data_IF_563758004838
#
_entry.id   IF_563758004838
#
_cell.length_a   1.000
_cell.length_b   1.000
_cell.length_c   1.000
_cell.angle_alpha   90.00
_cell.angle_beta   90.00
_cell.angle_gamma   90.00
#
_symmetry.space_group_name_H-M   'P 1'
#
loop_
_entity.id
_entity.type
_entity.pdbx_description
1 polymer ?
#
# COMPACT_ATOMS: atom_id res chain seq x y z
N UNK A 1 6.99 9.33 19.15
CA UNK A 1 6.54 9.64 17.87
C UNK A 1 5.78 8.69 17.71
N UNK A 2 4.63 9.71 17.81
CA UNK A 2 2.94 8.62 17.72
C UNK A 2 3.24 7.43 16.33
N UNK A 3 3.46 6.48 16.06
CA UNK A 3 3.01 5.74 15.49
C UNK A 3 1.99 5.55 14.36
N UNK A 4 2.42 6.18 13.07
CA UNK A 4 1.53 6.41 12.10
C UNK A 4 0.52 5.16 11.97
N UNK A 5 -0.69 5.19 11.89
CA UNK A 5 -1.56 3.67 11.21
C UNK A 5 -1.45 3.94 10.10
N UNK A 6 -0.58 2.79 9.45
CA UNK A 6 -0.29 2.14 7.96
C UNK A 6 -0.85 1.58 7.34
N UNK A 7 -2.20 1.10 7.22
CA UNK A 7 -2.49 -0.10 6.50
C UNK A 7 -1.67 -0.53 5.07
N UNK A 8 -0.74 -1.20 4.12
CA UNK A 8 -1.22 -1.26 3.17
C UNK A 8 -1.22 -2.75 2.29
N UNK A 9 -2.52 -2.34 1.67
CA UNK A 9 -2.99 -3.51 1.01
C UNK A 9 -2.32 -4.09 -0.60
N UNK A 10 -1.83 -5.02 -0.54
CA UNK A 10 -0.93 -5.26 -1.42
C UNK A 10 -1.35 -6.84 -2.38
N UNK A 11 -1.47 -6.65 -3.83
CA UNK A 11 -1.06 -7.91 -4.33
C UNK A 11 -0.41 -8.87 -4.18
N UNK A 12 -0.39 -10.21 -4.40
CA UNK A 12 0.87 -11.23 -4.31
C UNK A 12 2.22 -10.46 -4.92
N UNK A 13 3.16 -10.25 -4.58
CA UNK A 13 4.63 -10.41 -4.78
C UNK A 13 5.15 -10.60 -5.61
N UNK A 14 4.34 -11.64 -6.56
CA UNK A 14 5.21 -12.23 -7.70
C UNK A 14 4.73 -11.81 -9.05
N UNK A 15 3.34 -10.96 -8.70
CA UNK A 15 2.01 -10.70 -10.27
C UNK A 15 1.91 -9.39 -10.22
N UNK A 16 2.40 -8.28 -8.46
CA UNK A 16 1.86 -6.93 -8.94
C UNK A 16 3.09 -6.17 -8.61
N UNK A 17 3.78 -5.41 -9.73
CA UNK A 17 4.93 -4.50 -9.74
C UNK A 17 4.36 -3.72 -9.14
N UNK A 18 3.05 -3.01 -8.97
CA UNK A 18 2.73 -1.75 -8.74
C UNK A 18 2.37 -1.64 -7.30
N UNK A 19 2.29 -3.18 -6.83
CA UNK A 19 2.42 -2.99 -5.19
C UNK A 19 3.80 -3.05 -4.68
N UNK A 20 4.57 -3.47 -5.41
CA UNK A 20 5.86 -3.74 -4.70
C UNK A 20 6.35 -2.38 -4.79
N UNK A 21 6.25 -1.01 -5.67
CA UNK A 21 6.53 0.28 -5.31
C UNK A 21 6.97 0.75 -4.21
N UNK A 22 5.45 0.54 -3.46
CA UNK A 22 5.24 1.48 -2.55
C UNK A 22 5.43 0.52 -1.00
N UNK A 23 5.40 -0.74 -1.07
CA UNK A 23 5.91 -1.72 -0.18
C UNK A 23 7.11 -1.96 0.24
N UNK A 24 8.15 -1.66 -0.94
CA UNK A 24 9.68 -1.57 -1.29
C UNK A 24 10.07 -0.54 -0.80
N UNK A 25 9.85 0.92 -0.85
CA UNK A 25 9.52 2.16 -0.27
C UNK A 25 9.77 1.79 1.40
N UNK A 26 8.52 1.66 1.99
CA UNK A 26 8.55 1.71 3.32
C UNK A 26 9.15 0.91 4.17
N UNK A 27 9.44 -0.51 3.31
CA UNK A 27 10.35 -1.78 4.04
C UNK A 27 11.96 -1.11 3.97
N UNK A 28 12.41 -0.50 2.93
CA UNK A 28 13.40 -0.32 2.63
C UNK A 28 14.29 1.24 3.62
N UNK A 29 13.21 2.22 4.11
CA UNK A 29 12.83 3.42 4.93
C UNK A 29 12.28 3.05 5.97
N UNK A 30 12.54 1.73 6.48
CA UNK A 30 12.26 1.12 7.91
C UNK A 30 11.11 2.05 8.49
N UNK A 31 9.82 2.57 7.63
CA UNK A 31 8.73 2.58 8.04
C UNK A 31 7.90 1.76 8.14
N UNK A 32 6.97 1.70 9.32
CA UNK A 32 6.22 0.39 9.82
C UNK A 32 4.94 0.17 9.41
N UNK A 33 4.25 -0.64 9.06
CA UNK A 33 3.37 -0.63 8.25
C UNK A 33 2.45 -1.95 8.48
N UNK A 34 1.18 -2.16 8.40
CA UNK A 34 0.26 -3.32 8.33
C UNK A 34 0.32 -3.54 7.21
N UNK A 35 0.54 -4.72 6.80
CA UNK A 35 0.58 -5.48 5.37
C UNK A 35 -0.49 -6.57 5.23
N UNK A 36 -1.71 -6.32 4.30
CA UNK A 36 -2.38 -7.05 3.85
C UNK A 36 -2.09 -7.23 2.66
N UNK A 37 -2.04 -8.69 2.20
CA UNK A 37 -1.48 -9.65 1.45
C UNK A 37 -3.31 -9.93 0.63
N UNK A 38 -3.60 -10.05 -0.60
CA UNK A 38 -4.55 -10.46 -1.71
C UNK A 38 -3.94 -11.55 -2.37
N UNK A 39 -4.68 -12.57 -2.50
CA UNK A 39 -3.60 -13.79 -3.50
C UNK A 39 -4.27 -13.19 -4.89
N UNK A 40 -3.58 -12.60 -5.82
CA UNK A 40 -4.19 -12.53 -7.09
C UNK A 40 -4.52 -13.53 -7.99
N UNK A 41 -5.14 -13.76 -8.79
CA UNK A 41 -5.57 -14.43 -10.19
C UNK A 41 -6.78 -16.13 -9.55
N UNK A 42 -7.61 -15.39 -8.46
CA UNK A 42 -8.54 -16.03 -8.60
C UNK A 42 -9.49 -15.69 -8.59
N UNK A 43 -10.88 -16.42 -8.70
CA UNK A 43 -12.23 -16.01 -9.16
C UNK A 43 -12.65 -14.51 -8.71
N UNK A 44 -12.55 -14.79 -6.90
CA UNK A 44 -12.81 -13.80 -6.16
C UNK A 44 -12.12 -12.49 -5.56
N UNK A 45 -10.82 -12.48 -6.82
CA UNK A 45 -9.41 -11.59 -6.45
C UNK A 45 -10.15 -10.30 -6.51
N UNK A 46 -11.26 -9.77 -7.08
CA UNK A 46 -11.74 -8.59 -7.45
C UNK A 46 -12.79 -8.19 -6.57
N UNK A 47 -13.65 -8.42 -5.64
CA UNK A 47 -14.42 -9.40 -4.52
C UNK A 47 -13.52 -8.80 -3.28
N UNK A 48 -12.31 -9.20 -3.60
CA UNK A 48 -11.54 -9.24 -2.05
C UNK A 48 -10.76 -7.73 -2.14
N UNK A 49 -9.87 -7.27 -3.48
CA UNK A 49 -9.86 -5.76 -3.00
C UNK A 49 -10.50 -5.15 -3.54
N UNK A 50 -12.02 -4.80 -3.82
CA UNK A 50 -13.22 -4.10 -3.37
C UNK A 50 -13.70 -3.78 -2.29
N UNK A 51 -13.37 -4.74 -1.03
CA UNK A 51 -13.16 -4.70 0.39
C UNK A 51 -12.64 -3.82 1.16
N UNK A 52 -11.44 -3.85 0.35
CA UNK A 52 -10.55 -2.45 0.95
C UNK A 52 -10.24 -1.63 -0.16
N UNK A 53 -10.69 -1.55 -1.45
CA UNK A 53 -9.99 -0.14 -2.16
C UNK A 53 -11.20 -0.21 -3.02
N UNK A 54 -11.82 0.91 -3.12
CA UNK A 54 -13.24 1.34 -3.75
C UNK A 54 -12.88 1.18 -5.85
N UNK A 55 -11.61 1.45 -6.17
CA UNK A 55 -10.97 1.45 -7.31
C UNK A 55 -10.86 -0.40 -7.72
N UNK A 56 -11.26 -0.95 -6.93
CA UNK A 56 -10.78 -2.47 -7.07
C UNK A 56 -9.62 -3.02 -7.41
N UNK A 57 -8.65 -1.86 -7.35
CA UNK A 57 -7.18 -2.23 -8.14
C UNK A 57 -6.12 -2.11 -6.50
N UNK A 58 -5.43 -2.88 -6.84
CA UNK A 58 -4.20 -2.93 -5.42
C UNK A 58 -2.85 -2.16 -6.45
N UNK A 59 -1.74 -1.34 -6.00
CA UNK A 59 -1.75 -1.64 -4.18
C UNK A 59 -2.96 -0.15 -3.63
N UNK A 60 -3.11 -0.33 -2.08
CA UNK A 60 -4.06 0.69 -1.75
C UNK A 60 -3.77 0.73 -0.39
N UNK A 61 -3.30 2.55 0.05
CA UNK A 61 -2.71 2.32 1.37
C UNK A 61 -4.05 3.23 1.94
N UNK A 62 -4.68 2.75 3.31
CA UNK A 62 -5.02 3.38 4.37
C UNK A 62 -4.46 3.58 5.11
N UNK A 63 -4.86 5.36 5.34
CA UNK A 63 -4.04 6.42 6.56
C UNK A 63 -5.30 7.27 6.57
N UNK A 64 -5.75 7.70 8.38
CA UNK A 64 -6.29 8.61 8.57
C UNK A 64 -7.93 8.59 7.61
N UNK A 65 -8.16 7.55 7.93
CA UNK A 65 -9.70 7.08 7.34
C UNK A 65 -9.89 7.34 5.78
N UNK A 66 -8.28 8.20 5.06
CA UNK A 66 -8.86 7.72 3.78
C UNK A 66 -7.93 6.39 2.87
N UNK A 67 -8.33 5.92 1.49
CA UNK A 67 -7.87 5.34 0.63
C UNK A 67 -6.65 5.71 -0.07
N UNK A 68 -5.95 5.60 -0.40
CA UNK A 68 -4.87 6.07 -1.50
C UNK A 68 -4.91 5.03 -2.52
N UNK A 69 -5.27 5.02 -3.40
CA UNK A 69 -4.76 4.08 -4.57
C UNK A 69 -4.39 3.61 -5.57
N UNK A 70 -3.46 5.04 -5.46
CA UNK A 70 -2.24 4.62 -6.54
C UNK A 70 -0.67 4.46 -6.12
N UNK A 71 0.17 3.81 -6.89
CA UNK A 71 1.47 3.59 -6.26
C UNK A 71 2.06 4.60 -6.04
N UNK A 72 2.17 6.03 -6.98
CA UNK A 72 3.27 7.03 -7.05
C UNK A 72 2.54 8.17 -5.94
N UNK A 73 0.99 7.84 -5.45
CA UNK A 73 0.78 8.70 -4.85
C UNK A 73 0.81 8.76 -3.47
N UNK A 74 0.70 7.33 -3.34
CA UNK A 74 1.28 6.55 -1.93
C UNK A 74 2.78 7.07 -1.21
N UNK A 75 3.90 6.63 -2.53
CA UNK A 75 5.04 6.47 -2.51
C UNK A 75 5.34 8.71 -2.03
N UNK A 76 4.73 9.39 -2.89
CA UNK A 76 4.58 10.84 -2.51
C UNK A 76 4.47 10.99 -1.31
N UNK A 77 3.15 10.75 -0.66
CA UNK A 77 2.71 10.98 0.38
C UNK A 77 3.81 10.45 1.69
N UNK A 78 4.06 9.41 1.46
CA UNK A 78 5.12 8.72 2.48
C UNK A 78 6.17 9.64 2.69
N UNK A 79 6.87 10.21 1.27
CA UNK A 79 7.86 11.37 1.30
C UNK A 79 7.63 12.47 2.03
N UNK A 80 6.44 13.17 1.82
CA UNK A 80 5.91 14.20 2.44
C UNK A 80 5.86 14.26 4.11
N UNK A 81 5.54 13.14 4.44
CA UNK A 81 5.37 12.38 6.04
C UNK A 81 6.92 12.27 6.26
N UNK A 82 7.84 12.16 5.77
CA UNK A 82 8.77 11.60 5.98
C UNK A 82 9.91 12.10 5.06
N UNK A 83 10.51 13.36 5.24
CA UNK A 83 10.57 14.41 4.37
C UNK A 83 12.32 13.88 4.63
N UNK A 84 12.47 13.55 5.62
CA UNK A 84 14.39 13.25 6.28
C UNK A 84 14.40 12.15 6.02
N UNK A 85 13.98 10.83 5.39
CA UNK A 85 14.55 9.61 4.84
C UNK A 85 14.85 9.77 3.64
N UNK A 86 15.91 8.83 3.52
CA UNK A 86 15.98 8.77 1.70
C UNK A 86 15.06 7.67 1.59
N UNK A 87 14.02 8.07 0.24
CA UNK A 87 13.15 7.04 -0.25
C UNK A 87 13.88 6.22 -1.40
#
# INVERSE_FOLDING_TARGET
MSVQDFELVIGDKNWSSWSMRPWLLMRQAGIPFTETSIRLRQPDTREQILAHSPTGFVPALKWQGVVIGDSLAICETIADLYPTKKL
#
